data_IF_973732278392
#
_entry.id   IF_973732278392
#
_cell.length_a   1.000
_cell.length_b   1.000
_cell.length_c   1.000
_cell.angle_alpha   90.00
_cell.angle_beta   90.00
_cell.angle_gamma   90.00
#
_symmetry.space_group_name_H-M   'P 1'
#
loop_
_entity.id
_entity.type
_entity.pdbx_description
1 polymer ?
#
# COMPACT_ATOMS: atom_id res chain seq x y z
N UNK A 1 -25.55 0.70 -8.31
CA UNK A 1 -25.38 1.11 -7.39
C UNK A 1 -23.99 1.51 -6.49
N UNK A 2 -23.77 2.53 -6.06
CA UNK A 2 -22.40 2.76 -5.39
C UNK A 2 -22.52 1.92 -4.24
N UNK A 3 -21.43 1.54 -4.00
CA UNK A 3 -20.85 0.71 -2.25
C UNK A 3 -19.81 1.22 -2.06
N UNK A 4 -20.02 1.24 -0.51
CA UNK A 4 -18.67 1.96 -0.32
C UNK A 4 -18.42 0.56 0.88
N UNK A 5 -17.09 0.64 0.56
CA UNK A 5 -16.25 -0.26 1.61
C UNK A 5 -15.29 -0.48 2.62
N UNK A 6 -14.79 -1.07 3.69
CA UNK A 6 -13.96 -0.50 5.02
C UNK A 6 -12.96 -1.71 4.51
N UNK A 7 -11.95 -1.33 4.53
CA UNK A 7 -11.23 -3.00 4.23
C UNK A 7 -10.29 -2.01 5.38
N UNK A 8 -9.42 -3.07 6.61
CA UNK A 8 -8.21 -3.15 7.76
C UNK A 8 -7.22 -3.78 7.21
N UNK A 9 -6.17 -2.77 7.10
CA UNK A 9 -4.92 -3.23 6.81
C UNK A 9 -3.86 -3.27 8.18
N UNK A 10 -3.63 -4.38 8.82
CA UNK A 10 -2.48 -4.15 9.72
C UNK A 10 -1.56 -3.12 9.56
N UNK A 11 -1.46 -2.12 10.81
CA UNK A 11 -0.12 -1.13 10.76
C UNK A 11 1.32 -1.82 10.69
N UNK A 12 1.86 -2.88 10.58
CA UNK A 12 2.99 -3.40 9.91
C UNK A 12 3.03 -3.67 8.44
N UNK A 13 1.89 -3.96 7.94
CA UNK A 13 1.80 -4.52 5.97
C UNK A 13 1.85 -3.12 5.70
N UNK A 14 1.73 -1.98 5.59
CA UNK A 14 1.44 -0.62 5.44
C UNK A 14 2.20 0.68 5.51
N UNK A 15 2.03 2.17 5.10
CA UNK A 15 2.53 3.18 4.69
C UNK A 15 2.53 3.78 6.80
N UNK A 16 3.70 4.20 7.32
CA UNK A 16 4.23 4.94 8.65
C UNK A 16 4.05 3.79 10.05
N UNK A 17 4.63 2.61 9.20
CA UNK A 17 4.34 1.44 10.25
C UNK A 17 5.35 1.87 11.64
N UNK A 18 6.64 1.98 11.29
CA UNK A 18 6.95 2.39 12.42
C UNK A 18 6.52 3.68 13.06
N UNK A 19 6.40 4.80 12.57
CA UNK A 19 5.74 6.08 13.06
C UNK A 19 4.62 5.34 14.11
N UNK A 20 3.91 5.10 13.47
CA UNK A 20 2.66 4.64 14.49
C UNK A 20 2.93 3.26 15.29
N UNK A 21 3.94 3.19 15.98
CA UNK A 21 4.65 1.61 16.58
C UNK A 21 5.33 2.80 17.30
N UNK A 22 5.97 3.83 17.37
CA UNK A 22 6.60 4.27 17.95
C UNK A 22 6.34 5.24 18.55
N UNK A 23 4.94 6.02 18.22
CA UNK A 23 4.28 6.80 18.84
C UNK A 23 2.69 6.37 19.29
N UNK A 24 2.45 5.51 20.54
CA UNK A 24 0.91 4.52 19.93
C UNK A 24 -0.31 5.52 19.94
N UNK A 25 -0.42 6.62 20.02
CA UNK A 25 -1.20 7.75 20.62
C UNK A 25 -1.48 8.61 18.66
N UNK A 26 -0.29 7.92 17.87
CA UNK A 26 -0.37 8.76 16.75
C UNK A 26 -1.67 8.35 15.68
N UNK A 27 -2.29 9.31 15.41
CA UNK A 27 -3.28 9.09 14.00
C UNK A 27 -3.10 9.88 13.14
N UNK A 28 -3.14 9.22 12.38
CA UNK A 28 -3.10 10.13 10.60
C UNK A 28 -4.02 9.87 9.98
N UNK A 29 -4.50 10.54 9.05
CA UNK A 29 -5.31 11.16 8.43
C UNK A 29 -5.76 11.53 7.10
N UNK A 30 -5.80 11.02 5.76
CA UNK A 30 -6.05 12.03 4.27
C UNK A 30 -6.84 12.77 4.66
N UNK A 31 -6.27 13.89 3.70
CA UNK A 31 -7.03 15.05 3.81
C UNK A 31 -7.98 14.33 2.18
N UNK A 32 -9.13 14.19 2.42
CA UNK A 32 -9.85 14.17 1.45
C UNK A 32 -9.18 13.78 -0.14
N UNK A 33 -8.38 13.02 -0.69
CA UNK A 33 -8.16 12.89 -2.18
C UNK A 33 -9.43 12.32 -3.16
N UNK A 34 -9.21 12.89 -3.81
CA UNK A 34 -10.43 12.69 -5.23
C UNK A 34 -9.17 12.44 -6.40
N UNK A 35 -8.58 11.71 -6.07
CA UNK A 35 -7.65 10.35 -6.91
C UNK A 35 -8.10 9.99 -8.19
N UNK A 36 -8.24 10.32 -9.50
CA UNK A 36 -8.81 10.00 -10.44
C UNK A 36 -7.37 9.32 -11.63
N UNK A 37 -6.10 9.99 -11.18
CA UNK A 37 -4.64 9.78 -12.22
C UNK A 37 -3.57 9.19 -11.09
N UNK A 38 -3.33 8.37 -11.79
CA UNK A 38 -2.42 7.18 -11.63
C UNK A 38 -1.44 7.46 -10.89
N UNK A 39 -0.77 9.08 -10.91
CA UNK A 39 0.55 8.60 -10.89
C UNK A 39 1.01 10.10 -9.84
N UNK A 40 1.47 8.49 -8.87
CA UNK A 40 1.92 9.24 -7.96
C UNK A 40 1.01 10.35 -6.39
N UNK A 41 0.59 9.44 -5.59
CA UNK A 41 -0.05 9.96 -4.35
C UNK A 41 1.00 10.87 -3.58
N UNK A 42 0.97 12.33 -3.69
CA UNK A 42 1.49 12.83 -2.66
C UNK A 42 0.36 13.15 -1.57
N UNK A 43 0.37 12.38 -0.34
CA UNK A 43 -0.72 12.63 0.20
C UNK A 43 -0.54 13.80 1.14
N UNK A 44 -1.85 14.22 1.52
CA UNK A 44 -1.76 15.41 2.60
C UNK A 44 -2.39 14.52 3.64
N UNK A 45 -1.91 15.20 4.82
CA UNK A 45 -2.46 14.19 6.21
C UNK A 45 -2.39 15.03 7.31
N UNK A 46 -3.46 14.89 7.92
CA UNK A 46 -3.90 15.14 9.18
C UNK A 46 -2.87 14.37 10.30
N UNK A 47 -2.43 14.69 11.43
CA UNK A 47 -1.58 13.94 12.28
C UNK A 47 -1.82 14.43 13.49
N UNK A 48 -2.71 13.59 14.69
CA UNK A 48 -2.85 13.89 15.61
C UNK A 48 -1.97 13.00 16.99
N UNK A 49 -2.02 13.01 18.19
CA UNK A 49 -2.14 12.87 19.10
C UNK A 49 -0.17 12.69 19.78
N UNK A 50 0.91 13.62 18.88
CA UNK A 50 1.86 13.83 19.56
C UNK A 50 2.20 15.07 19.06
N UNK A 51 2.63 15.53 20.08
CA UNK A 51 3.83 16.83 19.23
C UNK A 51 4.28 16.87 17.95
N UNK A 52 4.35 18.34 18.18
CA UNK A 52 5.11 18.09 16.15
C UNK A 52 6.30 17.92 16.38
N UNK A 53 7.56 18.12 17.00
CA UNK A 53 9.06 17.45 17.43
C UNK A 53 9.12 15.95 16.97
N UNK A 54 8.40 15.13 17.96
CA UNK A 54 7.88 13.69 18.32
C UNK A 54 7.35 13.49 16.82
N UNK A 55 6.50 13.59 16.31
CA UNK A 55 5.82 13.15 15.27
C UNK A 55 6.95 13.85 13.88
N UNK A 56 7.63 14.75 13.91
CA UNK A 56 8.52 15.01 12.60
C UNK A 56 9.63 14.11 13.02
N UNK A 57 10.13 13.85 14.16
CA UNK A 57 11.04 12.72 14.19
C UNK A 57 10.54 11.32 13.87
N UNK A 58 9.39 11.31 14.29
CA UNK A 58 8.69 9.82 13.64
C UNK A 58 8.87 9.18 12.53
N UNK A 59 8.50 10.49 11.59
CA UNK A 59 8.47 10.12 10.41
C UNK A 59 9.65 9.88 9.41
N UNK A 60 10.43 11.47 9.90
CA UNK A 60 11.68 11.28 9.47
C UNK A 60 12.49 9.50 9.11
N UNK A 61 12.26 8.68 10.65
CA UNK A 61 13.07 7.64 11.02
C UNK A 61 12.26 6.58 10.00
N UNK A 62 10.98 6.60 9.57
CA UNK A 62 9.97 5.65 9.10
C UNK A 62 10.69 5.38 7.71
N UNK A 63 10.80 3.82 7.35
CA UNK A 63 10.87 3.29 6.52
C UNK A 63 10.30 3.73 5.02
N UNK A 64 9.01 4.00 5.17
CA UNK A 64 7.93 4.17 4.32
C UNK A 64 8.25 5.49 3.86
N UNK A 65 8.21 5.94 4.38
CA UNK A 65 8.17 7.80 3.95
C UNK A 65 9.96 8.07 3.29
N UNK A 66 9.39 8.67 1.82
CA UNK A 66 10.51 9.28 1.15
C UNK A 66 10.58 10.67 1.95
N UNK A 67 9.82 11.90 1.75
CA UNK A 67 9.92 12.87 2.65
C UNK A 67 8.65 13.16 3.69
N UNK A 68 8.59 14.44 4.25
CA UNK A 68 7.50 14.69 5.25
C UNK A 68 7.47 16.13 5.39
N UNK A 69 6.87 17.13 4.80
CA UNK A 69 7.05 18.45 5.37
C UNK A 69 5.72 19.38 6.24
N UNK A 70 5.95 19.52 7.07
CA UNK A 70 4.70 20.43 7.96
C UNK A 70 4.43 21.68 7.20
N UNK A 71 2.96 21.22 6.85
CA UNK A 71 2.31 22.74 6.04
C UNK A 71 1.59 23.59 6.92
N UNK A 72 0.50 23.22 8.39
CA UNK A 72 0.48 23.36 8.89
C UNK A 72 0.65 23.37 10.84
N UNK A 73 0.27 23.79 11.41
CA UNK A 73 0.01 23.56 12.74
C UNK A 73 -0.72 23.87 13.74
N UNK A 74 -2.54 23.20 14.37
CA UNK A 74 -2.55 23.68 15.19
C UNK A 74 -2.67 23.55 16.66
N UNK A 75 -3.37 23.50 17.37
CA UNK A 75 -3.10 23.04 18.78
C UNK A 75 -3.27 21.88 19.16
N UNK A 76 -4.28 20.91 18.38
CA UNK A 76 -4.38 19.73 18.85
C UNK A 76 -3.70 18.86 17.28
N UNK A 77 -3.78 19.18 16.19
CA UNK A 77 -3.21 18.65 14.68
C UNK A 77 -2.33 19.28 13.94
N UNK A 78 -1.46 18.59 13.51
CA UNK A 78 -0.81 19.39 12.21
C UNK A 78 -1.01 18.69 10.75
N UNK A 79 -1.16 19.76 9.38
CA UNK A 79 -1.41 19.29 8.40
C UNK A 79 0.18 19.21 7.94
N UNK A 80 0.57 17.57 6.96
CA UNK A 80 1.78 17.37 6.75
C UNK A 80 1.79 16.67 5.18
N UNK A 81 2.52 17.43 4.45
CA UNK A 81 2.46 16.61 3.05
C UNK A 81 3.19 15.35 2.81
N UNK A 82 3.73 14.49 2.45
CA UNK A 82 3.93 13.08 2.76
C UNK A 82 4.49 12.83 1.23
N UNK A 83 5.51 12.48 0.92
CA UNK A 83 6.15 11.53 -0.20
C UNK A 83 6.28 10.33 0.04
N UNK A 84 5.74 9.09 -0.31
CA UNK A 84 5.92 7.70 0.61
C UNK A 84 6.87 6.93 -0.65
N UNK A 85 7.44 5.83 -0.10
CA UNK A 85 8.58 5.14 -1.41
C UNK A 85 7.56 4.36 -1.66
N UNK A 86 8.17 3.77 -3.24
CA UNK A 86 7.26 3.28 -4.04
C UNK A 86 6.89 1.95 -3.57
N UNK A 87 7.29 1.26 -2.56
CA UNK A 87 6.64 -0.23 -2.19
C UNK A 87 4.84 0.32 -1.69
N UNK A 88 4.98 1.42 -1.18
CA UNK A 88 3.52 1.73 -0.24
C UNK A 88 3.23 2.23 -1.97
N UNK A 89 3.08 2.79 -2.46
CA UNK A 89 2.29 2.99 -4.02
C UNK A 89 2.12 2.57 -4.68
N UNK A 90 2.67 1.01 -5.09
CA UNK A 90 2.23 0.10 -5.17
C UNK A 90 1.26 -0.89 -4.49
N UNK A 91 1.32 -0.45 -3.08
CA UNK A 91 0.06 -1.28 -2.33
C UNK A 91 -0.78 -0.60 -2.72
N UNK A 92 -0.67 0.90 -2.62
CA UNK A 92 -2.22 1.81 -3.03
C UNK A 92 -2.60 1.22 -4.69
N UNK A 93 -1.88 1.20 -5.29
CA UNK A 93 -2.51 1.08 -6.63
C UNK A 93 -2.99 0.01 -6.49
N UNK A 94 -2.38 -1.52 -6.47
CA UNK A 94 -3.32 -2.55 -6.17
C UNK A 94 -4.53 -2.67 -5.75
N UNK A 95 -5.00 -1.92 -4.92
CA UNK A 95 -6.02 -1.82 -3.68
C UNK A 95 -7.07 -0.98 -5.03
N UNK A 96 -6.41 -0.15 -5.85
CA UNK A 96 -7.56 1.06 -6.79
C UNK A 96 -7.45 0.64 -7.67
N UNK A 97 -6.75 -0.57 -8.22
CA UNK A 97 -6.71 -0.70 -9.93
C UNK A 97 -8.40 -1.16 -10.39
N UNK A 98 -9.25 -1.50 -9.85
CA UNK A 98 -10.86 -1.45 -10.27
C UNK A 98 -11.68 -0.55 -9.80
N UNK A 99 -11.44 1.08 -10.39
CA UNK A 99 -12.18 1.73 -10.53
C UNK A 99 -12.92 2.46 -8.91
N UNK A 100 -12.33 1.76 -8.40
CA UNK A 100 -12.87 1.83 -6.92
C UNK A 100 -11.66 3.20 -6.47
N UNK A 101 -12.57 4.57 -6.39
CA UNK A 101 -12.50 6.04 -5.59
C UNK A 101 -12.19 5.46 -3.78
N UNK A 102 -10.83 6.21 -3.58
CA UNK A 102 -10.83 6.65 -1.96
C UNK A 102 -11.67 7.22 -1.79
N UNK A 103 -12.08 7.07 -0.70
CA UNK A 103 -13.14 8.28 -0.20
C UNK A 103 -11.75 8.89 1.13
N UNK A 104 -11.31 8.32 1.69
CA UNK A 104 -10.63 8.27 3.27
C UNK A 104 -9.63 7.11 3.50
N UNK A 105 -8.20 7.26 4.69
CA UNK A 105 -7.63 6.89 4.63
C UNK A 105 -6.92 6.84 6.12
N UNK A 106 -7.41 5.86 7.61
CA UNK A 106 -7.13 6.37 8.71
C UNK A 106 -6.20 5.43 9.23
N UNK A 107 -4.85 5.69 10.22
CA UNK A 107 -4.16 4.86 10.14
C UNK A 107 -3.76 4.87 11.79
N UNK A 108 -3.43 4.91 12.40
CA UNK A 108 -3.16 4.30 14.29
C UNK A 108 -2.68 3.39 14.01
N UNK A 109 -2.07 2.86 15.36
CA UNK A 109 -1.11 1.55 16.23
C UNK A 109 -2.18 0.21 15.74
N UNK A 110 -3.41 0.69 15.94
CA UNK A 110 -4.17 -0.52 15.42
C UNK A 110 -4.05 -1.70 14.17
N UNK A 111 -3.75 -0.34 13.19
CA UNK A 111 -3.78 -0.30 12.05
C UNK A 111 -4.47 0.86 11.25
N UNK A 112 -5.13 0.70 9.53
CA UNK A 112 -5.49 0.94 9.03
C UNK A 112 -6.39 1.07 8.49
N UNK A 113 -7.76 1.81 8.16
CA UNK A 113 -8.75 1.91 7.76
C UNK A 113 -8.63 2.29 6.57
N UNK A 114 -8.87 1.89 5.28
CA UNK A 114 -9.09 2.19 4.12
C UNK A 114 -10.86 2.26 3.95
N UNK A 115 -11.29 3.84 2.91
CA UNK A 115 -12.25 3.64 2.64
C UNK A 115 -12.76 3.76 1.46
N UNK A 116 -13.24 2.97 0.79
CA UNK A 116 -13.49 3.05 -0.90
C UNK A 116 -14.76 3.04 -1.35
N UNK A 117 -14.88 3.78 -2.60
CA UNK A 117 -16.31 3.58 -2.99
C UNK A 117 -16.03 2.99 -4.33
N UNK A 118 -17.00 1.75 -4.55
CA UNK A 118 -17.48 1.24 -6.20
C UNK A 118 -18.50 1.80 -6.84
N UNK A 119 -18.87 2.41 -7.87
CA UNK A 119 -19.85 3.20 -8.56
C UNK A 119 -20.21 1.98 -9.07
N UNK A 120 -20.34 0.91 -9.48
CA UNK A 120 -21.47 -1.01 -9.50
C UNK A 120 -21.03 -2.03 -8.86
N UNK A 121 -21.58 -2.71 -8.82
CA UNK A 121 -21.31 -4.07 -7.82
C UNK A 121 -20.17 -4.84 -8.92
N UNK A 122 -20.20 -5.15 -9.90
CA UNK A 122 -20.07 -5.66 -10.22
C UNK A 122 -17.66 -5.36 -10.52
N UNK A 123 -17.44 -4.01 -10.49
CA UNK A 123 -16.70 -3.64 -9.94
C UNK A 123 -16.08 -4.52 -8.51
N UNK A 124 -17.03 -4.49 -7.73
CA UNK A 124 -16.55 -5.22 -6.50
C UNK A 124 -16.41 -6.36 -6.47
N UNK A 125 -17.06 -7.05 -7.07
CA UNK A 125 -16.68 -8.46 -7.56
C UNK A 125 -15.42 -8.67 -8.03
N UNK A 126 -14.92 -7.69 -8.97
CA UNK A 126 -13.16 -8.03 -9.40
C UNK A 126 -12.67 -7.74 -8.48
N UNK A 127 -13.00 -6.82 -7.23
CA UNK A 127 -11.83 -6.48 -6.28
C UNK A 127 -11.82 -7.65 -5.16
N UNK A 128 -13.03 -8.10 -4.50
CA UNK A 128 -13.22 -9.38 -3.95
C UNK A 128 -12.75 -10.24 -4.20
N UNK A 129 -13.01 -10.70 -5.54
CA UNK A 129 -12.38 -11.94 -6.26
C UNK A 129 -10.68 -11.73 -6.28
N UNK A 130 -10.02 -12.63 -5.43
CA UNK A 130 -9.18 -13.51 -6.24
C UNK A 130 -10.00 -13.84 -7.78
N UNK A 131 -8.93 -13.70 -8.63
CA UNK A 131 -9.40 -14.22 -9.96
C UNK A 131 -9.61 -15.81 -9.60
N UNK A 132 -11.30 -16.47 -9.42
CA UNK A 132 -11.11 -17.50 -8.83
C UNK A 132 -11.09 -18.42 -9.98
N UNK A 133 -10.73 -18.18 -11.41
CA UNK A 133 -11.31 -18.32 -12.41
C UNK A 133 -10.13 -18.53 -13.06
N UNK A 134 -8.87 -17.57 -12.89
CA UNK A 134 -7.56 -17.47 -14.23
C UNK A 134 -6.40 -18.70 -13.94
N UNK A 135 -7.05 -20.04 -14.08
CA UNK A 135 -5.96 -20.62 -14.51
C UNK A 135 -4.89 -20.27 -15.34
N UNK A 136 -3.30 -20.75 -14.81
CA UNK A 136 -2.57 -21.01 -15.62
C UNK A 136 -3.10 -21.12 -17.49
N UNK A 137 -3.97 -21.09 -18.05
CA UNK A 137 -4.26 -21.11 -19.45
C UNK A 137 -4.40 -19.54 -19.63
N UNK A 138 -5.94 -18.89 -18.69
CA UNK A 138 -6.30 -17.73 -19.11
C UNK A 138 -4.62 -16.61 -19.23
N UNK A 139 -3.97 -17.00 -18.15
CA UNK A 139 -2.74 -15.94 -18.37
C UNK A 139 -2.12 -16.60 -19.54
N UNK A 140 -1.71 -17.80 -19.50
CA UNK A 140 -1.00 -18.07 -21.29
C UNK A 140 -1.10 -17.39 -22.14
N UNK A 141 -3.03 -17.47 -22.49
CA UNK A 141 -3.48 -16.70 -23.71
C UNK A 141 -3.36 -15.36 -23.58
N UNK A 142 -3.56 -14.54 -22.43
CA UNK A 142 -3.59 -13.29 -22.29
C UNK A 142 -1.77 -12.77 -22.60
N UNK A 143 -0.83 -13.51 -22.37
CA UNK A 143 0.06 -13.36 -23.25
C UNK A 143 0.92 -14.00 -24.54
N UNK A 144 -0.39 -14.33 -25.05
CA UNK A 144 0.05 -14.87 -26.73
C UNK A 144 1.13 -16.39 -25.95
N UNK A 145 1.20 -17.08 -25.19
CA UNK A 145 2.39 -18.00 -25.06
C UNK A 145 1.42 -19.40 -24.48
N UNK A 146 2.14 -20.59 -24.93
CA UNK A 146 1.58 -21.50 -24.50
C UNK A 146 1.53 -22.01 -22.57
N UNK A 147 1.16 -22.37 -22.16
CA UNK A 147 0.53 -22.77 -21.04
C UNK A 147 2.08 -23.17 -20.42
N UNK A 148 2.86 -24.39 -21.41
CA UNK A 148 3.97 -25.07 -20.84
C UNK A 148 4.98 -23.83 -21.00
N UNK A 149 4.97 -22.69 -21.97
CA UNK A 149 6.13 -21.63 -21.40
C UNK A 149 6.00 -20.97 -20.41
N UNK A 150 4.49 -20.49 -20.01
CA UNK A 150 4.23 -19.96 -18.59
C UNK A 150 4.96 -20.65 -17.46
N UNK A 151 4.29 -22.03 -17.52
CA UNK A 151 4.90 -22.89 -16.18
C UNK A 151 6.30 -22.59 -16.50
N UNK A 152 7.15 -22.85 -17.08
CA UNK A 152 9.10 -22.38 -17.32
C UNK A 152 9.17 -21.38 -16.98
N UNK A 153 8.18 -20.03 -17.28
CA UNK A 153 8.81 -19.24 -16.96
C UNK A 153 8.51 -18.88 -15.13
N UNK A 154 7.74 -19.51 -14.93
CA UNK A 154 7.09 -19.19 -13.33
C UNK A 154 8.03 -20.19 -12.51
N UNK A 155 8.25 -21.03 -12.93
CA UNK A 155 9.58 -22.13 -12.10
C UNK A 155 10.63 -21.39 -12.46
N UNK A 156 11.34 -20.86 -13.32
CA UNK A 156 12.36 -19.75 -13.31
C UNK A 156 12.15 -18.68 -12.69
N UNK A 157 11.33 -18.13 -12.63
CA UNK A 157 11.61 -16.78 -12.07
C UNK A 157 11.06 -17.18 -10.36
N UNK A 158 10.40 -18.19 -9.95
CA UNK A 158 10.61 -18.37 -8.22
C UNK A 158 11.66 -19.07 -8.13
N UNK A 159 12.43 -20.20 -8.85
CA UNK A 159 13.71 -20.55 -8.66
C UNK A 159 14.96 -19.15 -8.46
N UNK A 160 14.57 -18.17 -9.59
CA UNK A 160 15.78 -16.96 -9.50
C UNK A 160 15.41 -16.15 -8.21
N UNK A 161 13.90 -16.03 -7.65
CA UNK A 161 13.41 -15.01 -6.67
C UNK A 161 14.15 -15.63 -5.64
N UNK A 162 13.86 -17.36 -5.23
CA UNK A 162 14.53 -17.71 -4.25
C UNK A 162 15.81 -17.73 -3.69
N UNK A 163 16.61 -17.66 -4.71
CA UNK A 163 17.76 -17.37 -4.84
C UNK A 163 18.26 -16.27 -4.71
N UNK A 164 18.22 -15.15 -4.72
CA UNK A 164 18.65 -13.94 -5.03
C UNK A 164 17.82 -13.21 -3.42
N UNK A 165 16.76 -13.81 -3.13
CA UNK A 165 16.37 -13.43 -1.55
C UNK A 165 16.65 -14.06 -0.43
N UNK A 166 17.30 -15.35 -1.08
CA UNK A 166 17.54 -16.35 0.41
C UNK A 166 19.18 -16.86 -0.48
N UNK A 167 20.10 -15.73 0.28
CA UNK A 167 21.35 -16.33 -0.57
C UNK A 167 22.13 -17.70 -0.04
N UNK A 168 21.55 -18.80 -0.61
CA UNK A 168 22.16 -19.90 -0.30
C UNK A 168 23.36 -19.76 -0.46
N UNK A 169 24.50 -19.71 0.48
CA UNK A 169 25.93 -19.54 0.13
C UNK A 169 26.45 -21.23 0.00
N UNK A 170 26.92 -21.56 -1.27
CA UNK A 170 27.83 -22.42 -1.20
C UNK A 170 29.05 -22.49 -0.29
N UNK A 171 29.09 -23.66 0.27
CA UNK A 171 30.29 -23.46 1.22
C UNK A 171 31.76 -23.49 0.79
N UNK A 172 32.68 -22.34 1.28
CA UNK A 172 33.63 -22.45 0.59
C UNK A 172 34.68 -23.64 0.20
N UNK A 173 34.86 -24.02 -0.29
CA UNK A 173 36.42 -24.97 -0.58
C UNK A 173 37.41 -24.20 -0.09
N UNK A 174 37.87 -24.71 0.70
CA UNK A 174 39.40 -24.69 1.60
C UNK A 174 40.52 -24.89 0.40
#
# INVERSE_FOLDING_TARGET
MPTIVVANIPAEEFALRESLRAVPDLAVESQRVVEKDRDLVMPLMWVRGANGETVQTALADDSSVRSASRIASYEDESLYQMEWKRDVELAVQMITEDEATILDLYGTSDGWQLRSMFPDRDTLTGYFGVPREADLGDVADRLDISHQALSERLRRGHTNLIKETIGVGAPEKT
#
